data_IF_594130970056
#
_entry.id   IF_594130970056
#
_cell.length_a   1.000
_cell.length_b   1.000
_cell.length_c   1.000
_cell.angle_alpha   90.00
_cell.angle_beta   90.00
_cell.angle_gamma   90.00
#
_symmetry.space_group_name_H-M   'P 1'
#
loop_
_entity.id
_entity.type
_entity.pdbx_description
1 polymer ?
#
# COMPACT_ATOMS: atom_id res chain seq x y z
N UNK A 1 7.55 22.81 -5.99
CA UNK A 1 6.37 22.03 -5.30
C UNK A 1 5.35 21.88 -7.02
N UNK A 2 5.06 20.48 -6.82
CA UNK A 2 4.21 20.13 -7.88
C UNK A 2 2.69 20.85 -7.70
N UNK A 3 1.76 21.26 -8.42
CA UNK A 3 0.82 22.12 -8.00
C UNK A 3 -0.35 20.61 -8.35
N UNK A 4 -1.64 21.16 -7.61
CA UNK A 4 -2.67 20.45 -7.85
C UNK A 4 -2.94 19.90 -9.16
N UNK A 5 -3.08 18.96 -9.81
CA UNK A 5 -4.33 18.61 -10.79
C UNK A 5 -5.38 18.35 -10.90
N UNK A 6 -6.32 18.72 -11.82
CA UNK A 6 -7.54 18.08 -11.82
C UNK A 6 -7.59 16.99 -12.50
N UNK A 7 -7.84 16.09 -12.47
CA UNK A 7 -7.85 14.54 -12.65
C UNK A 7 -9.45 14.10 -12.59
N UNK A 8 -10.40 13.98 -13.75
CA UNK A 8 -11.14 13.37 -13.54
C UNK A 8 -11.28 11.82 -13.52
N UNK A 9 -11.98 11.18 -12.84
CA UNK A 9 -12.08 9.77 -12.89
C UNK A 9 -13.11 8.96 -14.14
N UNK A 10 -11.96 8.44 -14.39
CA UNK A 10 -12.73 8.23 -15.89
C UNK A 10 -13.35 6.82 -15.44
N UNK A 11 -13.31 5.90 -14.48
CA UNK A 11 -14.26 4.70 -14.00
C UNK A 11 -13.49 4.34 -12.52
N UNK A 12 -14.78 4.03 -11.88
CA UNK A 12 -14.75 3.30 -10.76
C UNK A 12 -15.33 2.20 -10.79
N UNK A 13 -14.42 1.26 -10.44
CA UNK A 13 -14.68 -0.35 -10.14
C UNK A 13 -14.89 -1.25 -8.64
N UNK A 14 -15.76 -1.46 -8.53
CA UNK A 14 -16.09 -1.79 -6.97
C UNK A 14 -15.46 -3.16 -7.13
N UNK A 15 -14.85 -3.99 -5.68
CA UNK A 15 -14.21 -4.61 -5.95
C UNK A 15 -14.91 -5.16 -4.70
N UNK A 16 -15.38 -4.31 -3.24
CA UNK A 16 -16.16 -5.02 -2.19
C UNK A 16 -17.00 -3.88 -1.80
N UNK A 17 -17.36 -3.98 -0.58
CA UNK A 17 -18.48 -3.02 -0.03
C UNK A 17 -17.20 -1.90 0.89
N UNK A 18 -16.52 -2.92 0.82
CA UNK A 18 -15.18 -1.89 1.13
C UNK A 18 -14.19 -0.97 0.76
N UNK A 19 -14.02 -1.48 -0.10
CA UNK A 19 -12.67 -1.49 -1.12
C UNK A 19 -13.37 -0.74 -2.90
N UNK A 20 -12.64 0.32 -3.50
CA UNK A 20 -13.09 0.55 -4.57
C UNK A 20 -11.51 0.64 -4.87
N UNK A 21 -11.61 1.02 -6.32
CA UNK A 21 -10.14 1.71 -7.25
C UNK A 21 -11.02 2.42 -8.28
N UNK A 22 -10.82 3.82 -8.46
CA UNK A 22 -10.20 4.99 -9.13
C UNK A 22 -9.73 4.81 -10.12
N UNK A 23 -10.04 4.77 -11.55
CA UNK A 23 -9.42 4.52 -12.43
C UNK A 23 -9.48 5.93 -12.98
N UNK A 24 -8.47 6.66 -13.39
CA UNK A 24 -8.20 8.02 -13.86
C UNK A 24 -7.54 8.63 -15.23
N UNK A 25 -8.46 9.50 -15.38
CA UNK A 25 -8.45 9.83 -17.17
C UNK A 25 -6.64 10.33 -17.49
N UNK A 26 -5.92 10.19 -16.82
CA UNK A 26 -4.47 10.45 -17.22
C UNK A 26 -3.33 9.76 -15.90
N UNK A 27 -2.36 9.45 -16.86
CA UNK A 27 -1.28 8.16 -16.81
C UNK A 27 -0.28 9.18 -15.86
N UNK A 28 0.12 9.10 -14.69
CA UNK A 28 1.37 9.00 -14.05
C UNK A 28 2.29 8.79 -14.11
N UNK A 29 3.63 9.70 -14.66
CA UNK A 29 5.23 9.07 -14.46
C UNK A 29 5.04 8.57 -13.11
N UNK A 30 5.06 7.60 -12.56
CA UNK A 30 5.06 7.21 -11.75
C UNK A 30 5.86 5.75 -11.88
N UNK A 31 6.46 5.20 -10.18
CA UNK A 31 6.73 4.00 -10.13
C UNK A 31 5.78 2.79 -8.83
N UNK A 32 6.23 2.09 -9.01
CA UNK A 32 5.50 1.26 -7.83
C UNK A 32 6.21 1.23 -6.34
N UNK A 33 5.07 1.68 -5.51
CA UNK A 33 5.34 1.97 -4.03
C UNK A 33 5.05 3.49 -3.90
N UNK A 34 5.44 4.23 -4.89
CA UNK A 34 5.38 5.76 -5.07
C UNK A 34 3.59 6.08 -4.76
N UNK A 35 3.39 7.44 -3.98
CA UNK A 35 1.86 7.60 -3.93
C UNK A 35 1.47 8.94 -4.42
N UNK A 36 0.49 9.68 -4.20
CA UNK A 36 -0.21 10.69 -3.92
C UNK A 36 -0.56 11.50 -3.57
N UNK A 37 -0.90 12.81 -3.17
CA UNK A 37 -1.87 13.44 -2.37
C UNK A 37 -2.99 13.50 -3.12
N UNK A 38 -4.04 13.02 -2.54
CA UNK A 38 -5.14 13.30 -3.22
C UNK A 38 -6.23 14.17 -2.02
N UNK A 39 -6.63 15.16 -2.72
CA UNK A 39 -7.35 16.75 -2.27
C UNK A 39 -8.72 16.37 -2.75
N UNK A 40 -9.86 16.80 -1.60
CA UNK A 40 -10.74 16.90 -1.30
C UNK A 40 -11.67 18.32 -1.53
N UNK A 41 -11.67 19.51 -2.20
CA UNK A 41 -11.72 20.52 -2.19
C UNK A 41 -12.76 21.27 -0.72
N UNK A 42 -12.67 22.01 0.40
CA UNK A 42 -13.64 22.03 1.20
C UNK A 42 -13.40 21.05 2.96
N UNK A 43 -12.82 20.12 2.17
CA UNK A 43 -12.74 18.75 3.29
C UNK A 43 -11.26 18.53 3.76
N UNK A 44 -10.41 17.63 3.00
CA UNK A 44 -9.50 17.02 3.49
C UNK A 44 -8.13 16.39 2.53
N UNK A 45 -6.81 16.45 2.73
CA UNK A 45 -6.48 15.86 1.75
C UNK A 45 -5.39 14.82 2.52
N UNK A 46 -5.32 13.40 1.42
CA UNK A 46 -4.53 12.34 2.21
C UNK A 46 -4.06 11.51 1.10
N UNK A 47 -2.73 10.90 1.39
CA UNK A 47 -1.92 10.14 0.55
C UNK A 47 -2.41 8.55 0.24
N UNK A 48 -2.49 8.28 -1.06
CA UNK A 48 -2.38 7.07 -1.49
C UNK A 48 -1.61 6.83 -2.61
N UNK A 49 -1.23 5.40 -2.08
CA UNK A 49 -0.39 4.40 -3.09
C UNK A 49 -0.92 4.23 -4.72
N UNK A 50 -0.54 4.61 -5.26
CA UNK A 50 -0.71 4.02 -7.21
C UNK A 50 -0.96 2.32 -6.67
N UNK A 51 -1.78 1.72 -7.26
CA UNK A 51 -2.03 0.89 -7.79
C UNK A 51 -2.26 0.57 -9.07
N UNK A 52 -1.69 1.35 -10.16
CA UNK A 52 -1.16 1.54 -11.61
C UNK A 52 -0.55 2.69 -11.51
N UNK A 53 -0.56 2.85 -12.71
CA UNK A 53 0.24 4.76 -13.23
C UNK A 53 -0.80 5.43 -13.40
N UNK A 54 -2.58 4.98 -13.58
CA UNK A 54 -3.52 5.56 -13.63
C UNK A 54 -4.68 5.38 -12.71
N UNK A 55 -4.30 4.55 -11.55
CA UNK A 55 -5.37 3.95 -10.46
C UNK A 55 -4.78 4.04 -9.39
N UNK A 56 -6.05 4.14 -8.34
CA UNK A 56 -5.77 4.39 -6.83
C UNK A 56 -6.96 3.43 -6.37
N UNK A 57 -6.27 2.44 -5.74
CA UNK A 57 -7.39 1.94 -4.73
C UNK A 57 -7.31 2.30 -3.12
N UNK A 58 -8.81 2.25 -2.60
CA UNK A 58 -9.19 2.70 -1.20
C UNK A 58 -9.59 2.16 -0.95
N UNK A 59 -9.55 1.82 0.68
CA UNK A 59 -10.32 1.10 1.54
C UNK A 59 -11.34 2.26 2.46
N UNK A 60 -12.57 2.02 2.95
CA UNK A 60 -13.21 2.81 3.16
C UNK A 60 -13.35 2.48 4.54
N UNK A 61 -12.12 3.43 5.70
CA UNK A 61 -11.81 3.64 7.12
C UNK A 61 -12.39 4.69 7.47
N UNK A 62 -12.96 5.90 7.07
CA UNK A 62 -13.24 6.93 7.80
C UNK A 62 -13.58 8.00 6.68
N UNK A 63 -14.09 9.36 7.69
CA UNK A 63 -14.86 10.41 6.66
C UNK A 63 -14.01 10.61 5.64
N UNK A 64 -12.71 10.48 5.39
CA UNK A 64 -12.13 11.02 4.13
C UNK A 64 -12.52 10.22 2.76
N UNK A 65 -12.48 8.76 3.48
CA UNK A 65 -12.57 8.00 2.71
C UNK A 65 -14.33 7.25 2.69
N UNK A 66 -15.10 8.12 3.18
CA UNK A 66 -16.30 7.67 2.63
C UNK A 66 -16.69 8.92 1.66
N UNK A 67 -15.79 10.15 1.56
CA UNK A 67 -16.23 11.38 1.02
C UNK A 67 -16.37 10.89 -0.30
N UNK A 68 -15.09 9.95 -0.74
CA UNK A 68 -14.71 9.36 -2.08
C UNK A 68 -15.60 8.28 -2.52
N UNK A 69 -16.05 7.84 -1.44
CA UNK A 69 -17.10 6.77 -1.97
C UNK A 69 -18.36 7.60 -2.24
N UNK A 70 -18.96 8.64 -2.31
CA UNK A 70 -19.50 9.04 -2.38
C UNK A 70 -19.62 9.95 -3.90
N UNK A 71 -18.28 10.06 -4.23
CA UNK A 71 -17.89 10.50 -5.56
C UNK A 71 -18.12 9.43 -6.88
N UNK A 72 -19.03 10.31 -7.63
CA UNK A 72 -19.47 9.83 -9.18
C UNK A 72 -18.27 9.86 -10.30
N UNK A 73 -18.35 8.99 -10.73
CA UNK A 73 -17.39 8.91 -12.33
C UNK A 73 -18.34 10.23 -13.02
N UNK A 74 -17.03 10.92 -13.75
CA UNK A 74 -16.73 12.28 -14.25
C UNK A 74 -16.40 13.45 -13.06
N UNK A 75 -16.19 13.11 -11.97
CA UNK A 75 -16.27 13.87 -11.00
C UNK A 75 -14.61 14.42 -11.00
N UNK A 76 -13.85 15.56 -10.67
CA UNK A 76 -12.58 15.52 -10.85
C UNK A 76 -12.18 14.89 -8.64
N UNK A 77 -10.91 14.19 -9.26
CA UNK A 77 -10.29 14.65 -7.96
C UNK A 77 -8.90 15.82 -7.88
N UNK A 78 -8.35 16.30 -6.95
CA UNK A 78 -7.33 17.18 -7.21
C UNK A 78 -6.07 16.61 -6.40
N UNK A 79 -5.21 16.08 -7.44
CA UNK A 79 -3.82 15.10 -7.23
C UNK A 79 -2.68 15.67 -7.17
N UNK A 80 -1.61 15.68 -6.72
CA UNK A 80 -0.16 16.30 -6.58
C UNK A 80 0.38 15.37 -6.02
N UNK A 81 1.25 14.82 -6.99
CA UNK A 81 2.46 13.74 -6.71
C UNK A 81 2.86 13.40 -8.73
N UNK A 82 3.42 12.35 -8.53
CA UNK A 82 3.64 11.31 -7.34
C UNK A 82 5.06 11.43 -6.66
N UNK A 83 5.24 11.26 -5.16
CA UNK A 83 6.13 11.10 -4.62
C UNK A 83 6.54 9.80 -3.90
N UNK A 84 7.70 10.44 -3.13
CA UNK A 84 8.47 9.10 -1.89
C UNK A 84 9.39 8.00 -3.21
N UNK A 85 9.69 7.12 -2.34
CA UNK A 85 10.55 5.68 -3.31
C UNK A 85 9.83 4.90 -3.81
N UNK A 86 10.27 3.63 -4.37
CA UNK A 86 9.68 2.96 -5.33
C UNK A 86 10.20 1.80 -4.79
N UNK A 87 9.78 0.54 -5.22
CA UNK A 87 10.03 -1.04 -4.94
C UNK A 87 11.11 -0.97 -5.94
N UNK A 88 12.52 -2.04 -5.51
CA UNK A 88 13.27 -1.83 -6.57
C UNK A 88 12.55 -2.85 -7.76
N UNK A 89 12.99 -2.31 -8.56
CA UNK A 89 13.09 -3.17 -10.35
C UNK A 89 13.37 -4.54 -10.32
N UNK A 90 14.40 -5.34 -9.74
CA UNK A 90 14.66 -6.54 -9.41
C UNK A 90 13.71 -6.82 -7.95
N UNK A 91 12.80 -6.71 -7.54
CA UNK A 91 11.92 -7.81 -7.33
C UNK A 91 11.94 -9.03 -7.47
N UNK A 92 11.45 -9.96 -6.70
CA UNK A 92 11.29 -11.15 -7.35
C UNK A 92 9.95 -11.49 -6.55
N UNK A 93 9.87 -11.47 -5.44
CA UNK A 93 8.56 -12.42 -4.72
C UNK A 93 7.90 -10.75 -4.11
N UNK A 94 6.56 -10.74 -4.15
CA UNK A 94 5.72 -9.91 -3.75
C UNK A 94 4.52 -10.69 -2.03
N UNK A 95 4.31 -9.99 -1.28
CA UNK A 95 3.78 -10.30 0.12
C UNK A 95 2.86 -9.14 0.54
N UNK A 96 1.63 -9.77 0.50
CA UNK A 96 0.18 -8.41 0.15
C UNK A 96 -0.56 -9.20 0.99
N UNK A 97 -1.02 -8.04 2.23
CA UNK A 97 -2.39 -7.79 3.16
C UNK A 97 -3.28 -6.75 3.03
N UNK A 98 -4.04 -7.52 2.61
CA UNK A 98 -5.60 -6.35 2.89
C UNK A 98 -5.18 -5.54 1.71
N UNK A 99 -5.21 -3.82 1.97
CA UNK A 99 -5.34 -2.64 0.85
C UNK A 99 -3.69 -3.03 0.44
N UNK A 100 -2.74 -3.28 1.29
CA UNK A 100 -1.67 -3.57 0.70
C UNK A 100 -1.50 -4.50 -0.38
N UNK A 101 -2.20 -5.08 -1.12
CA UNK A 101 -1.88 -5.67 -2.31
C UNK A 101 -2.14 -5.14 -3.26
N UNK A 102 -3.44 -3.83 -3.09
CA UNK A 102 -3.05 -3.00 -4.04
C UNK A 102 -2.27 -2.34 -4.75
N UNK A 103 -0.79 -1.77 -4.24
CA UNK A 103 0.20 -0.91 -4.50
C UNK A 103 1.06 -2.18 -5.29
N UNK A 104 0.92 -3.86 -4.64
CA UNK A 104 1.56 -4.64 -5.34
C UNK A 104 1.02 -5.19 -6.60
N UNK A 105 -0.18 -4.79 -6.74
CA UNK A 105 -0.55 -5.23 -8.26
C UNK A 105 0.01 -4.30 -9.32
N UNK A 106 0.39 -3.44 -9.17
CA UNK A 106 1.37 -1.97 -9.83
C UNK A 106 3.16 -2.97 -9.77
N UNK A 107 3.39 -3.48 -9.03
CA UNK A 107 4.77 -4.16 -8.81
C UNK A 107 4.76 -5.12 -10.06
N UNK A 108 3.92 -5.83 -9.62
CA UNK A 108 3.72 -7.28 -10.53
C UNK A 108 3.89 -6.98 -11.90
N UNK A 109 2.50 -5.93 -12.41
CA UNK A 109 2.34 -5.72 -13.52
C UNK A 109 3.51 -4.70 -14.62
N UNK A 110 4.46 -4.17 -13.48
CA UNK A 110 5.21 -3.38 -13.99
C UNK A 110 6.86 -4.14 -13.89
N UNK A 111 7.04 -5.12 -13.38
CA UNK A 111 8.25 -5.43 -12.92
C UNK A 111 8.13 -7.07 -13.26
N UNK A 112 8.88 -7.58 -14.45
CA UNK A 112 8.86 -8.61 -15.13
C UNK A 112 9.61 -9.74 -14.56
N UNK A 113 9.78 -9.92 -13.29
CA UNK A 113 10.93 -10.87 -12.95
C UNK A 113 10.32 -11.18 -12.01
N UNK A 114 9.46 -10.86 -11.53
CA UNK A 114 8.60 -11.95 -9.78
C UNK A 114 8.05 -13.41 -10.54
N UNK A 115 8.14 -13.84 -9.15
CA UNK A 115 8.07 -15.27 -9.10
C UNK A 115 7.60 -16.09 -8.22
N UNK A 116 7.29 -15.15 -7.36
CA UNK A 116 6.39 -15.73 -5.78
C UNK A 116 5.66 -14.50 -5.36
N UNK A 117 3.98 -15.34 -5.76
CA UNK A 117 3.27 -13.88 -5.13
C UNK A 117 2.36 -14.33 -3.58
N UNK A 118 2.10 -14.31 -2.97
CA UNK A 118 2.01 -14.48 -1.59
C UNK A 118 0.71 -13.26 -0.88
N UNK A 119 -0.36 -13.46 -0.82
CA UNK A 119 -1.25 -12.63 -0.50
C UNK A 119 -2.21 -13.08 0.65
N UNK A 120 -2.69 -12.35 1.41
CA UNK A 120 -3.47 -12.84 3.44
C UNK A 120 -4.46 -11.67 2.75
N UNK A 121 -5.53 -12.27 3.33
CA UNK A 121 -6.62 -11.37 3.76
C UNK A 121 -7.61 -12.20 4.85
N UNK A 122 -8.59 -11.33 5.47
CA UNK A 122 -9.25 -12.01 6.68
C UNK A 122 -10.26 -12.72 6.25
N UNK A 123 -10.94 -12.64 4.93
CA UNK A 123 -11.50 -13.53 4.14
C UNK A 123 -11.40 -12.65 2.30
N UNK A 124 -11.94 -13.80 1.59
CA UNK A 124 -12.33 -13.72 -0.03
C UNK A 124 -12.07 -12.58 -0.73
N UNK A 125 -12.63 -10.98 0.64
CA UNK A 125 -13.12 -9.87 -0.47
C UNK A 125 -11.88 -8.93 0.00
N UNK A 126 -10.91 -9.37 0.81
CA UNK A 126 -9.68 -8.89 1.30
C UNK A 126 -8.67 -9.10 0.35
N UNK A 127 -8.82 -10.15 -0.35
CA UNK A 127 -7.95 -10.71 -1.32
C UNK A 127 -8.18 -10.06 -2.51
N UNK A 128 -7.64 -8.19 -2.85
CA UNK A 128 -7.79 -7.36 -3.96
C UNK A 128 -7.35 -8.02 -5.00
N UNK A 129 -8.06 -7.55 -6.91
CA UNK A 129 -7.33 -8.44 -7.55
C UNK A 129 -7.03 -9.76 -7.52
N UNK A 130 -7.99 -10.64 -7.44
CA UNK A 130 -7.06 -12.30 -6.84
C UNK A 130 -7.32 -12.36 -8.57
N UNK A 131 -8.61 -11.91 -9.44
CA UNK A 131 -8.68 -12.82 -11.04
C UNK A 131 -7.25 -12.50 -11.77
N UNK A 132 -6.79 -10.67 -11.42
CA UNK A 132 -5.66 -10.87 -12.03
C UNK A 132 -4.38 -11.50 -11.85
N UNK A 133 -3.95 -11.55 -10.77
CA UNK A 133 -3.19 -12.70 -9.79
C UNK A 133 -3.43 -13.93 -10.01
N UNK A 134 -4.11 -14.46 -9.81
CA UNK A 134 -4.34 -15.80 -10.81
C UNK A 134 -4.43 -16.17 -12.37
N UNK A 135 -4.17 -14.91 -13.35
CA UNK A 135 -3.60 -14.59 -14.19
C UNK A 135 -2.46 -14.55 -14.93
N UNK A 136 -1.50 -14.32 -13.66
CA UNK A 136 -0.55 -14.13 -13.71
C UNK A 136 0.91 -15.50 -14.42
N UNK A 137 1.17 -15.36 -15.44
CA UNK A 137 1.99 -16.53 -15.86
C UNK A 137 2.96 -16.64 -15.80
N UNK A 138 3.77 -17.57 -15.52
CA UNK A 138 5.06 -17.94 -14.67
C UNK A 138 5.24 -17.08 -13.24
N UNK A 139 4.42 -16.91 -12.59
CA UNK A 139 4.43 -16.64 -11.21
C UNK A 139 4.04 -17.37 -9.96
N UNK A 140 4.50 -18.07 -9.07
CA UNK A 140 3.63 -18.84 -8.24
C UNK A 140 2.62 -17.78 -7.65
N UNK A 141 1.42 -18.22 -7.10
CA UNK A 141 0.58 -17.34 -6.43
C UNK A 141 -0.18 -18.37 -5.34
N UNK A 142 0.48 -17.93 -4.02
CA UNK A 142 -0.30 -18.62 -2.72
C UNK A 142 -0.99 -17.38 -1.73
N UNK A 143 -2.25 -17.74 -1.67
CA UNK A 143 -3.09 -17.34 -1.00
C UNK A 143 -3.78 -17.78 0.49
N UNK A 144 -3.95 -16.82 1.22
CA UNK A 144 -4.05 -17.60 2.74
C UNK A 144 -5.33 -16.00 3.04
N UNK A 145 -6.77 -16.88 3.49
CA UNK A 145 -7.59 -16.53 4.25
C UNK A 145 -7.75 -16.99 5.48
N UNK A 146 -8.40 -15.63 6.53
CA UNK A 146 -8.26 -16.53 7.97
C UNK A 146 -9.37 -17.42 7.93
N UNK A 147 -10.38 -17.11 7.31
CA UNK A 147 -11.87 -17.65 7.79
C UNK A 147 -11.36 -19.37 7.15
N UNK A 148 -10.54 -19.19 5.88
CA UNK A 148 -10.39 -20.38 5.16
C UNK A 148 -11.76 -20.21 3.91
N UNK A 149 -11.91 -19.26 3.32
CA UNK A 149 -13.08 -19.05 2.28
C UNK A 149 -12.26 -18.94 0.74
N UNK A 150 -11.21 -19.10 1.12
CA UNK A 150 -10.03 -18.93 -0.18
C UNK A 150 -8.97 -19.04 -0.19
N UNK A 151 -8.00 -20.06 -1.10
CA UNK A 151 -6.77 -20.77 -1.09
C UNK A 151 -6.29 -21.44 0.95
N UNK A 152 -5.50 -20.95 1.26
CA UNK A 152 -5.19 -21.97 2.80
C UNK A 152 -5.75 -21.09 3.56
N UNK A 153 -6.24 -21.99 4.95
CA UNK A 153 -6.87 -21.24 5.97
C UNK A 153 -5.62 -20.76 7.06
N UNK A 154 -5.12 -19.54 7.20
CA UNK A 154 -4.38 -18.91 7.76
C UNK A 154 -3.81 -17.63 7.89
N UNK A 155 -2.70 -17.25 8.08
CA UNK A 155 -1.94 -16.10 7.54
C UNK A 155 -0.59 -15.89 7.01
N UNK A 156 -0.14 -15.43 6.08
CA UNK A 156 0.53 -15.35 5.33
C UNK A 156 2.17 -15.68 5.80
N UNK A 157 2.32 -15.43 7.21
CA UNK A 157 3.65 -15.86 7.84
C UNK A 157 3.24 -17.65 8.17
N UNK A 158 1.85 -18.18 7.66
CA UNK A 158 2.05 -19.66 7.86
C UNK A 158 2.83 -20.53 7.06
N UNK A 159 3.35 -19.62 6.11
CA UNK A 159 4.04 -20.49 4.69
C UNK A 159 5.41 -20.48 5.30
N UNK A 160 6.10 -21.99 5.05
CA UNK A 160 7.30 -22.27 5.04
C UNK A 160 8.07 -21.12 4.16
N UNK A 161 8.14 -21.10 2.99
CA UNK A 161 8.81 -20.63 2.07
C UNK A 161 8.61 -19.12 1.50
N UNK A 162 9.01 -18.63 1.80
CA UNK A 162 8.37 -17.48 0.67
C UNK A 162 9.21 -17.02 -0.54
N UNK A 163 9.68 -18.10 -0.73
CA UNK A 163 10.12 -17.69 -2.54
C UNK A 163 11.73 -16.71 -2.53
N UNK A 164 11.83 -15.99 -3.90
CA UNK A 164 12.96 -16.14 -4.08
C UNK A 164 13.47 -14.48 -3.70
N UNK A 165 14.40 -14.20 -2.88
CA UNK A 165 14.84 -13.52 -2.42
C UNK A 165 14.79 -11.48 -3.28
N UNK A 166 15.00 -10.53 -3.15
CA UNK A 166 14.34 -9.48 -3.50
C UNK A 166 13.01 -9.03 -3.26
N UNK A 167 12.14 -9.19 -1.83
CA UNK A 167 10.99 -9.09 -1.52
C UNK A 167 10.11 -7.51 -1.77
N UNK A 168 9.49 -7.73 -1.83
CA UNK A 168 8.34 -6.43 -1.75
C UNK A 168 7.30 -6.77 -0.53
N UNK A 169 6.90 -5.81 0.50
CA UNK A 169 5.68 -6.33 1.43
C UNK A 169 5.19 -5.32 1.55
N UNK A 170 3.97 -5.28 1.40
CA UNK A 170 2.84 -4.15 1.75
C UNK A 170 1.18 -4.87 2.21
N UNK A 171 1.18 -4.24 3.25
CA UNK A 171 0.44 -4.08 4.63
C UNK A 171 0.30 -3.95 5.65
N UNK A 172 -0.71 -4.21 6.55
CA UNK A 172 -0.19 -3.76 8.49
C UNK A 172 0.55 -4.07 8.71
N UNK A 173 1.04 -3.07 9.46
CA UNK A 173 2.84 -3.12 10.14
C UNK A 173 2.85 -4.54 11.07
N UNK A 174 1.80 -4.60 11.55
CA UNK A 174 2.32 -5.70 12.34
C UNK A 174 2.92 -7.25 11.48
N UNK A 175 1.61 -6.84 10.10
CA UNK A 175 1.97 -8.10 9.12
C UNK A 175 4.03 -8.26 8.49
N UNK A 176 3.76 -6.95 8.50
CA UNK A 176 5.14 -6.55 7.53
C UNK A 176 6.52 -7.03 8.73
N UNK A 177 6.27 -6.58 10.02
CA UNK A 177 7.19 -6.97 11.44
C UNK A 177 7.10 -8.18 11.36
N UNK A 178 5.85 -9.47 11.44
CA UNK A 178 5.91 -10.92 11.24
C UNK A 178 6.24 -11.28 10.39
N UNK A 179 6.21 -11.00 8.85
CA UNK A 179 6.96 -11.49 7.30
C UNK A 179 8.22 -11.17 7.36
N UNK A 180 9.01 -9.96 7.67
CA UNK A 180 10.56 -9.05 7.31
C UNK A 180 11.11 -10.36 8.48
N UNK A 181 10.11 -10.66 9.84
CA UNK A 181 11.41 -11.32 11.09
C UNK A 181 11.41 -12.88 10.29
N UNK A 182 10.65 -13.57 9.85
CA UNK A 182 10.51 -14.71 9.22
C UNK A 182 11.08 -14.78 8.11
N UNK A 183 11.34 -14.19 7.12
CA UNK A 183 11.87 -13.85 6.26
C UNK A 183 13.76 -14.20 6.25
N UNK A 184 13.96 -13.10 7.50
CA UNK A 184 15.08 -13.40 8.35
C UNK A 184 16.64 -13.00 6.89
N UNK A 185 15.84 -11.84 6.01
CA UNK A 185 16.79 -11.57 5.24
C UNK A 185 16.28 -9.81 4.74
N UNK A 186 16.75 -9.21 5.71
CA UNK A 186 16.06 -7.67 6.23
C UNK A 186 16.73 -6.86 4.96
N UNK A 187 17.89 -7.04 4.52
CA UNK A 187 18.48 -6.03 3.56
C UNK A 187 18.23 -6.78 1.87
N UNK A 188 17.41 -7.52 2.20
CA UNK A 188 16.74 -8.17 0.90
C UNK A 188 15.10 -7.92 0.76
N UNK A 189 14.76 -7.37 2.03
CA UNK A 189 13.68 -6.66 1.96
C UNK A 189 12.61 -5.44 1.94
N UNK A 190 11.97 -5.07 1.03
CA UNK A 190 11.97 -3.65 1.10
C UNK A 190 10.06 -3.58 1.28
N UNK A 191 10.11 -2.34 2.14
CA UNK A 191 8.37 -2.85 3.04
C UNK A 191 7.94 -1.23 2.68
N UNK A 192 6.98 -1.21 2.45
CA UNK A 192 5.55 0.32 2.32
C UNK A 192 5.33 0.54 3.46
N UNK A 193 5.42 1.21 3.93
CA UNK A 193 5.21 2.04 5.32
C UNK A 193 3.76 3.15 5.44
N UNK A 194 2.78 2.93 5.83
CA UNK A 194 1.65 3.78 5.98
C UNK A 194 2.07 5.09 7.31
N UNK A 195 2.23 6.07 6.96
CA UNK A 195 2.34 7.30 8.37
C UNK A 195 1.59 8.45 7.74
N UNK A 196 0.79 9.29 8.79
CA UNK A 196 -0.18 10.24 8.50
C UNK A 196 0.50 11.39 8.15
N UNK A 197 0.11 11.89 6.78
CA UNK A 197 0.78 12.72 5.69
C UNK A 197 0.58 14.31 5.40
N UNK A 198 1.18 15.43 5.52
CA UNK A 198 0.65 16.75 5.14
C UNK A 198 1.25 17.26 4.04
N UNK A 199 2.74 17.68 4.42
CA UNK A 199 3.26 18.33 3.08
C UNK A 199 3.57 17.64 1.88
N UNK A 200 3.84 16.16 2.12
CA UNK A 200 4.24 15.23 1.63
C UNK A 200 5.83 15.41 0.49
N UNK A 201 6.48 16.81 1.60
CA UNK A 201 7.97 17.14 0.57
C UNK A 201 8.84 17.48 1.62
N UNK A 202 8.67 16.34 2.73
CA UNK A 202 9.59 16.29 3.44
C UNK A 202 10.23 17.67 4.61
N UNK A 203 9.11 18.84 4.86
CA UNK A 203 9.13 19.88 5.48
C UNK A 203 8.27 19.68 6.59
N UNK A 204 7.15 18.96 6.68
CA UNK A 204 6.61 19.39 8.14
C UNK A 204 6.84 18.44 9.10
N UNK A 205 7.69 17.15 8.96
CA UNK A 205 7.94 16.16 10.29
C UNK A 205 6.35 15.10 10.80
N UNK A 206 5.21 15.45 9.83
CA UNK A 206 4.17 14.57 10.61
C UNK A 206 4.20 13.32 10.19
N UNK A 207 5.06 12.64 8.77
CA UNK A 207 5.18 11.60 8.70
C UNK A 207 6.56 10.80 9.17
N UNK A 208 7.23 11.34 10.05
CA UNK A 208 8.53 10.77 10.57
C UNK A 208 8.36 10.02 11.11
N UNK A 209 9.25 9.00 11.35
CA UNK A 209 9.47 7.85 11.61
C UNK A 209 11.07 7.12 11.57
N UNK A 210 11.64 7.15 13.14
CA UNK A 210 12.82 6.70 13.48
C UNK A 210 14.02 7.46 12.78
N UNK A 211 13.79 8.90 12.87
CA UNK A 211 14.69 9.61 11.45
C UNK A 211 14.57 9.95 10.01
N UNK A 212 13.11 8.94 9.22
CA UNK A 212 13.07 9.32 8.08
C UNK A 212 11.92 9.90 8.08
N UNK A 213 11.69 10.30 6.59
CA UNK A 213 10.42 11.55 6.98
C UNK A 213 9.84 10.68 5.37
N UNK A 214 8.62 9.94 6.38
CA UNK A 214 8.34 8.55 4.92
C UNK A 214 8.01 9.16 3.63
N UNK A 215 7.39 10.58 3.70
CA UNK A 215 7.06 10.96 2.24
C UNK A 215 8.36 11.15 1.43
N UNK A 216 9.45 11.20 1.71
CA UNK A 216 10.83 11.08 1.32
C UNK A 216 11.51 10.57 0.91
N UNK A 217 12.20 10.32 1.96
CA UNK A 217 12.99 9.02 2.11
C UNK A 217 12.37 7.18 2.04
N UNK A 218 10.80 7.65 2.25
CA UNK A 218 9.88 6.15 2.06
C UNK A 218 8.80 6.77 0.68
N UNK A 219 7.91 6.11 0.46
CA UNK A 219 7.35 5.02 1.65
C UNK A 219 8.31 3.82 1.98
N UNK A 220 8.56 3.17 0.64
CA UNK A 220 9.29 1.98 0.06
C UNK A 220 10.38 2.22 1.19
N UNK A 221 10.95 1.46 1.94
CA UNK A 221 12.24 1.33 2.82
C UNK A 221 12.68 -0.30 3.15
N UNK A 222 14.19 -0.22 3.01
CA UNK A 222 14.62 -1.41 3.57
C UNK A 222 14.88 -1.66 4.40
N UNK A 223 14.36 -3.19 4.78
CA UNK A 223 13.08 -3.80 6.36
C UNK A 223 14.67 -3.22 7.72
N UNK A 224 16.22 -3.59 6.95
CA UNK A 224 16.96 -3.33 8.13
C UNK A 224 17.48 -2.20 8.47
N UNK A 225 16.49 -1.23 8.04
CA UNK A 225 16.82 0.23 8.60
C UNK A 225 15.53 0.71 9.94
N UNK A 226 14.71 -0.14 9.62
CA UNK A 226 13.83 0.35 10.29
C UNK A 226 12.86 -0.79 11.44
N UNK A 227 13.80 -2.60 11.42
CA UNK A 227 12.84 -3.03 12.17
C UNK A 227 13.47 -3.31 13.61
N UNK A 228 14.36 -2.62 13.98
CA UNK A 228 14.60 -2.19 15.09
C UNK A 228 13.68 -0.87 16.09
N UNK A 229 12.95 -0.39 15.07
CA UNK A 229 12.59 1.21 15.68
C UNK A 229 11.85 0.75 16.68
N UNK A 230 11.40 1.83 17.76
CA UNK A 230 10.46 1.69 18.55
C UNK A 230 9.46 1.92 18.28
N UNK A 231 9.13 2.30 16.81
CA UNK A 231 7.69 3.29 16.35
C UNK A 231 6.84 2.25 15.64
N UNK A 232 8.46 1.43 15.33
CA UNK A 232 7.84 0.42 13.40
C UNK A 232 6.97 -0.70 14.21
N UNK A 233 5.31 -0.46 13.64
CA UNK A 233 4.28 -1.99 14.16
C UNK A 233 3.77 -1.45 15.41
N UNK A 234 4.72 -0.17 16.17
CA UNK A 234 3.82 -0.20 17.59
C UNK A 234 3.43 1.20 17.28
N UNK A 235 3.92 2.28 16.99
CA UNK A 235 3.02 3.81 17.07
C UNK A 235 3.02 4.41 15.67
N UNK A 236 2.07 4.81 15.90
CA UNK A 236 2.05 6.08 14.36
C UNK A 236 1.05 7.87 14.83
N UNK A 237 1.91 8.85 14.11
CA UNK A 237 1.29 9.59 14.32
C UNK A 237 0.19 10.25 14.04
N UNK A 238 -0.86 11.20 14.74
CA UNK A 238 -2.48 11.37 14.21
C UNK A 238 -2.21 12.64 13.94
N UNK A 239 -3.01 13.43 13.72
CA UNK A 239 -3.68 14.44 12.71
C UNK A 239 -3.00 15.52 13.94
N UNK A 240 -3.43 15.63 15.35
CA UNK A 240 -2.89 16.19 16.48
C UNK A 240 -1.15 16.33 16.84
N UNK A 241 -0.60 15.50 15.79
CA UNK A 241 0.78 15.56 16.37
C UNK A 241 1.29 14.70 17.24
N UNK A 242 0.21 14.06 18.22
CA UNK A 242 0.17 12.89 19.23
C UNK A 242 0.48 11.76 17.90
N UNK A 243 1.55 10.72 19.11
CA UNK A 243 2.15 9.50 19.15
C UNK A 243 0.97 8.82 19.49
N UNK A 244 0.58 7.98 19.49
CA UNK A 244 -0.93 6.64 19.04
C UNK A 244 -0.28 5.76 19.15
N UNK A 245 -0.68 4.19 20.22
CA UNK A 245 -0.24 2.71 19.26
C UNK A 245 -1.39 2.56 18.32
N UNK A 246 -0.94 1.73 17.45
CA UNK A 246 -1.64 0.99 16.11
C UNK A 246 -2.68 0.30 16.35
N UNK A 247 -2.68 0.20 17.93
CA UNK A 247 -4.00 -0.75 18.46
C UNK A 247 -5.44 0.07 18.55
N UNK A 248 -4.58 1.37 18.54
CA UNK A 248 -5.97 2.56 18.83
C UNK A 248 -6.41 2.87 17.35
N UNK A 249 -6.11 1.92 16.34
CA UNK A 249 -6.69 2.31 15.07
C UNK A 249 -7.25 1.24 14.60
N UNK A 250 -7.97 0.37 14.98
CA UNK A 250 -8.09 -0.65 14.88
C UNK A 250 -10.51 -0.80 15.60
N UNK A 251 -10.32 0.23 16.28
CA UNK A 251 -11.56 0.51 16.82
C UNK A 251 -12.25 1.74 16.24
#
# INVERSE_FOLDING_TARGET
MSSHQHIQIEKIIELSDEYRSFVLDRHFDTLPGQFCMVWIPGFDEKPFSFSDSNELTVKKVGPFTEELFNISKKNHLQIRGPYGSSFPNNTRTVVGGGCGIAPLKFVVNKYLEIKNIILGGKNKSDLLFLDFFENEIGSELTTFTEDGSHGLKGIVTDIDYFGKPNYAVCGPEKMIQAVGNKINLPNKTFVSLERYMKCAVGLCGACSMSGYRVCVDGPVLRYDLIKDSSHFGKLHRVKSGELKSLDYLCD
#
